data_IF_071913635616
#
_entry.id   IF_071913635616
#
_cell.length_a   1.000
_cell.length_b   1.000
_cell.length_c   1.000
_cell.angle_alpha   90.00
_cell.angle_beta   90.00
_cell.angle_gamma   90.00
#
_symmetry.space_group_name_H-M   'P 1'
#
loop_
_entity.id
_entity.type
_entity.pdbx_description
1 polymer ?
#
# COMPACT_ATOMS: atom_id res chain seq x y z
N UNK A 1 -21.85 -32.34 41.56
CA UNK A 1 -21.49 -32.43 40.10
C UNK A 1 -21.73 -31.41 38.76
N UNK A 2 -21.89 -30.23 38.98
CA UNK A 2 -21.94 -28.75 38.64
C UNK A 2 -21.13 -27.55 37.95
N UNK A 3 -19.80 -27.95 38.28
CA UNK A 3 -18.59 -26.97 38.23
C UNK A 3 -17.97 -26.91 37.01
N UNK A 4 -18.13 -27.86 35.79
CA UNK A 4 -16.79 -27.97 35.13
C UNK A 4 -17.24 -27.85 33.62
N UNK A 5 -18.73 -26.97 33.14
CA UNK A 5 -19.50 -27.04 31.90
C UNK A 5 -18.92 -25.41 31.36
N UNK A 6 -19.10 -24.76 32.76
CA UNK A 6 -18.88 -23.36 32.14
C UNK A 6 -17.23 -22.91 31.38
N UNK A 7 -16.50 -23.34 31.81
CA UNK A 7 -14.95 -23.14 31.35
C UNK A 7 -14.86 -23.30 29.57
N UNK A 8 -15.67 -24.56 29.66
CA UNK A 8 -15.45 -25.29 28.08
C UNK A 8 -16.70 -24.30 27.39
N UNK A 9 -17.44 -23.90 27.48
CA UNK A 9 -18.42 -22.79 26.41
C UNK A 9 -17.70 -21.83 26.32
N UNK A 10 -16.78 -20.83 27.34
CA UNK A 10 -16.06 -20.15 26.47
C UNK A 10 -15.16 -20.53 26.03
N UNK A 11 -14.68 -21.10 25.53
CA UNK A 11 -13.50 -21.97 24.63
C UNK A 11 -13.92 -22.28 23.09
N UNK A 12 -15.29 -22.82 23.51
CA UNK A 12 -16.33 -22.70 21.86
C UNK A 12 -16.20 -21.69 21.45
N UNK A 13 -16.45 -20.74 22.44
CA UNK A 13 -17.06 -19.49 21.39
C UNK A 13 -15.93 -18.24 21.19
N UNK A 14 -14.41 -19.11 20.93
CA UNK A 14 -13.39 -18.37 20.81
C UNK A 14 -12.88 -18.44 19.53
N UNK A 15 -13.02 -19.71 19.27
CA UNK A 15 -12.99 -20.52 18.06
C UNK A 15 -14.08 -20.19 16.34
N UNK A 16 -15.05 -19.45 16.79
CA UNK A 16 -15.93 -18.81 15.85
C UNK A 16 -15.51 -17.19 15.49
N UNK A 17 -14.46 -16.80 15.67
CA UNK A 17 -13.84 -15.52 15.40
C UNK A 17 -12.95 -15.34 13.66
N UNK A 18 -14.38 -15.56 13.03
CA UNK A 18 -13.64 -15.17 12.06
C UNK A 18 -13.41 -14.15 11.51
N UNK A 19 -12.16 -13.76 11.25
CA UNK A 19 -11.23 -12.64 10.74
C UNK A 19 -11.42 -12.39 9.56
N UNK A 20 -11.97 -11.11 9.23
CA UNK A 20 -12.25 -10.51 8.02
C UNK A 20 -10.70 -10.20 7.18
N UNK A 21 -10.36 -10.92 5.80
CA UNK A 21 -9.51 -10.78 5.38
C UNK A 21 -9.44 -8.97 5.48
N UNK A 22 -8.28 -8.31 5.22
CA UNK A 22 -8.15 -7.10 5.38
C UNK A 22 -8.48 -6.86 3.65
N UNK A 23 -7.92 -7.49 2.58
CA UNK A 23 -8.31 -7.32 1.13
C UNK A 23 -8.91 -8.54 0.64
N UNK A 24 -9.56 -8.30 -0.53
CA UNK A 24 -10.04 -9.17 -1.88
C UNK A 24 -9.24 -9.43 -2.43
N UNK A 25 -9.16 -10.35 -3.08
CA UNK A 25 -8.39 -10.97 -4.60
C UNK A 25 -8.89 -11.59 -5.71
N UNK A 26 -8.78 -11.38 -6.72
CA UNK A 26 -9.73 -11.81 -7.54
C UNK A 26 -9.39 -11.64 -9.14
N UNK A 27 -9.28 -12.53 -9.93
CA UNK A 27 -8.90 -12.48 -11.86
C UNK A 27 -9.64 -11.05 -12.25
N UNK A 28 -9.03 -10.37 -13.09
CA UNK A 28 -9.10 -9.43 -14.06
C UNK A 28 -10.15 -10.23 -15.08
N UNK A 29 -11.88 -9.35 -15.21
CA UNK A 29 -12.26 -10.32 -16.17
C UNK A 29 -12.26 -10.05 -17.29
N UNK A 30 -11.41 -8.85 -17.31
CA UNK A 30 -11.01 -8.11 -18.67
C UNK A 30 -9.54 -8.51 -19.35
N UNK A 31 -8.89 -8.56 -18.09
CA UNK A 31 -7.81 -9.09 -18.62
C UNK A 31 -6.89 -10.53 -17.88
N UNK A 32 -6.86 -11.59 -18.68
CA UNK A 32 -6.70 -12.70 -17.65
C UNK A 32 -5.37 -12.98 -17.71
N UNK A 33 -5.33 -13.57 -16.51
CA UNK A 33 -3.96 -13.55 -15.20
C UNK A 33 -3.31 -12.48 -15.03
N UNK A 34 -4.38 -11.09 -15.00
CA UNK A 34 -4.27 -10.03 -13.90
C UNK A 34 -4.82 -10.40 -12.54
N UNK A 35 -4.37 -10.03 -11.42
CA UNK A 35 -5.11 -10.19 -10.08
C UNK A 35 -4.91 -9.06 -9.99
N UNK A 36 -6.47 -9.01 -8.97
CA UNK A 36 -6.77 -7.80 -9.02
C UNK A 36 -6.62 -7.86 -7.43
N UNK A 37 -6.23 -6.90 -6.19
CA UNK A 37 -6.24 -7.08 -5.23
C UNK A 37 -6.74 -5.27 -4.50
N UNK A 38 -7.65 -5.48 -3.75
CA UNK A 38 -8.59 -4.31 -3.66
C UNK A 38 -8.73 -4.73 -2.04
N UNK A 39 -8.11 -3.66 -1.27
CA UNK A 39 -8.83 -3.34 0.40
C UNK A 39 -6.93 -3.08 1.12
N UNK A 40 -6.68 -3.21 2.09
CA UNK A 40 -5.48 -2.87 2.81
C UNK A 40 -4.63 -3.95 2.55
N UNK A 41 -3.26 -3.60 1.73
CA UNK A 41 -2.57 -5.03 1.39
C UNK A 41 -1.01 -4.94 1.84
N UNK A 42 -0.39 -5.69 2.51
CA UNK A 42 1.11 -5.71 3.04
C UNK A 42 2.32 -5.78 1.77
N UNK A 43 3.01 -5.16 1.73
CA UNK A 43 4.12 -5.18 0.39
C UNK A 43 4.43 -6.59 0.04
N UNK A 44 4.50 -7.45 1.35
CA UNK A 44 4.77 -8.86 1.57
C UNK A 44 4.08 -9.69 0.67
N UNK A 45 2.97 -9.57 0.46
CA UNK A 45 1.80 -10.48 -0.38
C UNK A 45 2.56 -10.29 -1.85
N UNK A 46 2.96 -9.11 -2.71
CA UNK A 46 3.41 -8.44 -4.01
C UNK A 46 4.80 -9.26 -3.90
N UNK A 47 5.64 -9.44 -3.07
CA UNK A 47 6.76 -9.89 -3.16
C UNK A 47 6.74 -11.51 -2.71
N UNK A 48 6.09 -12.06 -2.02
CA UNK A 48 6.03 -13.42 -2.41
C UNK A 48 4.96 -14.31 -2.98
N UNK A 49 4.22 -13.41 -4.15
CA UNK A 49 3.70 -14.46 -5.12
C UNK A 49 4.59 -13.66 -6.40
N UNK A 50 5.63 -14.08 -6.85
CA UNK A 50 5.98 -13.71 -7.86
C UNK A 50 5.19 -14.55 -9.05
N UNK A 51 4.55 -15.28 -9.12
CA UNK A 51 3.85 -15.37 -10.80
C UNK A 51 2.92 -14.61 -10.85
N UNK A 52 2.01 -13.75 -9.89
CA UNK A 52 0.95 -12.95 -10.34
C UNK A 52 1.67 -11.25 -10.35
N UNK A 53 2.76 -11.26 -9.72
CA UNK A 53 3.59 -9.51 -9.59
C UNK A 53 4.77 -9.65 -10.00
N UNK A 54 4.93 -10.26 -11.45
CA UNK A 54 6.08 -10.35 -11.73
C UNK A 54 7.06 -8.90 -11.81
N UNK A 55 6.16 -7.81 -11.95
CA UNK A 55 6.65 -6.72 -12.03
C UNK A 55 7.07 -5.97 -10.89
N UNK A 56 6.75 -6.72 -9.60
CA UNK A 56 7.30 -6.08 -8.72
C UNK A 56 9.07 -6.09 -8.27
N UNK A 57 9.54 -7.30 -8.52
CA UNK A 57 10.77 -7.30 -8.52
C UNK A 57 11.87 -6.67 -9.48
N UNK A 58 11.13 -6.75 -10.64
CA UNK A 58 12.28 -5.93 -11.95
C UNK A 58 11.67 -4.48 -11.82
N UNK A 59 10.75 -3.52 -11.27
CA UNK A 59 10.70 -2.45 -11.28
C UNK A 59 11.75 -2.29 -9.76
N UNK A 60 11.57 -3.26 -8.67
CA UNK A 60 11.70 -2.80 -7.54
C UNK A 60 13.80 -2.99 -7.50
N UNK A 61 14.02 -3.44 -8.03
CA UNK A 61 14.93 -3.31 -8.73
C UNK A 61 16.45 -2.83 -9.72
N UNK A 62 15.24 -2.33 -10.48
CA UNK A 62 15.33 -1.13 -11.62
C UNK A 62 15.44 0.17 -10.98
N UNK A 63 15.41 0.34 -9.80
CA UNK A 63 15.34 1.95 -9.06
C UNK A 63 16.48 1.97 -8.34
N UNK A 64 17.10 3.10 -8.63
CA UNK A 64 18.52 4.03 -7.43
C UNK A 64 17.74 5.27 -7.02
N UNK A 65 17.59 6.23 -6.16
CA UNK A 65 16.90 6.75 -5.57
C UNK A 65 18.44 7.77 -5.32
N UNK A 66 18.38 9.10 -5.76
CA UNK A 66 19.23 10.09 -6.17
C UNK A 66 19.33 10.60 -4.22
N UNK A 67 20.65 11.07 -4.00
CA UNK A 67 21.35 11.14 -2.60
C UNK A 67 19.85 12.27 -2.16
N UNK A 68 19.42 13.33 -2.95
CA UNK A 68 18.53 14.68 -2.09
C UNK A 68 17.42 13.17 -2.05
N UNK A 69 16.65 12.64 -2.71
CA UNK A 69 15.60 11.83 -2.38
C UNK A 69 15.60 10.97 -1.74
N UNK A 70 16.53 10.05 -0.99
CA UNK A 70 16.91 9.26 0.29
C UNK A 70 17.62 9.93 1.43
N UNK A 71 17.88 10.98 1.18
CA UNK A 71 18.13 12.06 2.41
C UNK A 71 16.82 12.69 2.95
N UNK A 72 15.81 12.96 1.70
CA UNK A 72 14.78 13.74 2.34
C UNK A 72 13.50 12.53 3.14
N UNK A 73 13.67 11.46 2.62
CA UNK A 73 12.75 10.44 3.45
C UNK A 73 13.62 9.68 4.20
N UNK A 74 14.76 9.76 4.79
CA UNK A 74 15.35 9.58 6.05
C UNK A 74 15.23 10.37 6.64
N UNK A 75 14.87 11.74 6.52
CA UNK A 75 14.59 13.03 6.98
C UNK A 75 13.09 12.79 7.83
N UNK A 76 12.43 12.23 7.25
CA UNK A 76 10.91 12.00 7.59
C UNK A 76 10.78 10.91 8.53
N UNK A 77 11.72 9.98 8.67
CA UNK A 77 11.34 8.73 9.38
C UNK A 77 10.46 9.24 10.53
N UNK A 78 9.89 8.12 11.53
CA UNK A 78 8.91 9.05 12.83
C UNK A 78 8.43 10.36 12.38
N UNK A 79 8.00 10.92 11.42
CA UNK A 79 7.85 12.23 11.75
C UNK A 79 6.81 11.95 10.63
N UNK A 80 6.16 10.90 9.56
CA UNK A 80 5.29 11.61 8.23
C UNK A 80 5.17 10.08 8.07
N UNK A 81 3.70 9.59 8.03
CA UNK A 81 2.88 8.42 7.32
C UNK A 81 2.80 8.73 5.88
N UNK A 82 2.35 7.57 4.79
CA UNK A 82 2.21 7.19 3.55
C UNK A 82 0.97 6.71 3.32
N UNK A 83 -0.24 6.87 3.03
CA UNK A 83 -1.20 6.25 2.28
C UNK A 83 -1.16 6.30 0.80
N UNK A 84 -1.12 5.54 0.49
CA UNK A 84 -0.83 5.38 -0.82
C UNK A 84 -2.23 4.28 -1.47
N UNK A 85 -2.61 4.51 -2.77
CA UNK A 85 -3.45 4.32 -3.67
C UNK A 85 -3.13 3.49 -4.75
N UNK A 86 -3.59 2.08 -5.07
CA UNK A 86 -2.50 1.84 -6.24
C UNK A 86 -3.60 0.31 -6.93
N UNK A 87 -3.54 0.18 -8.05
CA UNK A 87 -3.97 -0.63 -8.65
C UNK A 87 -3.31 -1.89 -9.01
N UNK A 88 -3.36 -2.56 -8.69
CA UNK A 88 -1.76 -4.02 -8.99
C UNK A 88 -2.35 -4.58 -10.91
N UNK A 89 -3.57 -3.78 -11.29
CA UNK A 89 -3.39 -4.24 -12.85
C UNK A 89 -3.00 -2.89 -13.25
N UNK A 90 -2.77 -1.56 -12.68
CA UNK A 90 -2.35 -0.45 -13.22
C UNK A 90 -0.72 -0.13 -13.77
N UNK A 91 -0.20 -0.37 -14.59
CA UNK A 91 1.14 -0.33 -15.18
C UNK A 91 1.90 1.29 -14.21
N UNK A 92 1.36 2.01 -14.16
CA UNK A 92 1.88 3.05 -13.88
C UNK A 92 2.21 2.53 -11.79
N UNK A 93 0.80 1.86 -11.07
CA UNK A 93 0.90 1.48 -9.98
C UNK A 93 2.51 0.48 -9.71
N UNK A 94 2.53 -0.67 -10.58
CA UNK A 94 3.58 -1.64 -10.92
C UNK A 94 4.84 -1.25 -11.21
N UNK A 95 4.83 0.03 -11.94
CA UNK A 95 6.38 0.66 -11.99
C UNK A 95 6.53 1.71 -10.34
N UNK A 96 5.82 2.53 -10.03
CA UNK A 96 5.99 3.53 -9.04
C UNK A 96 6.33 3.06 -7.50
N UNK A 97 4.77 2.14 -7.06
CA UNK A 97 4.84 1.25 -6.05
C UNK A 97 6.23 0.42 -5.69
N UNK A 98 6.38 -0.66 -6.42
CA UNK A 98 8.02 -1.43 -6.17
C UNK A 98 9.25 -0.27 -5.88
N UNK A 99 9.00 0.95 -6.73
CA UNK A 99 10.33 1.70 -6.46
C UNK A 99 10.05 2.66 -5.07
N UNK A 100 9.17 2.91 -4.62
CA UNK A 100 8.81 3.78 -3.22
C UNK A 100 9.24 2.27 -2.53
N UNK A 101 8.95 1.36 -2.44
CA UNK A 101 8.67 0.57 -1.58
C UNK A 101 10.48 0.33 -1.45
N UNK A 102 11.04 -0.01 -2.44
CA UNK A 102 12.74 0.45 -2.21
C UNK A 102 13.50 1.37 -1.60
N UNK A 103 12.88 2.69 -2.06
CA UNK A 103 12.86 4.24 -1.53
C UNK A 103 12.82 3.97 0.63
N UNK A 104 11.62 3.37 0.35
CA UNK A 104 11.24 2.67 1.99
C UNK A 104 11.95 2.33 2.94
N UNK A 105 12.84 1.13 2.12
CA UNK A 105 13.60 0.66 2.83
C UNK A 105 15.14 1.07 2.87
N UNK A 106 15.45 1.18 1.83
CA UNK A 106 17.06 2.37 1.97
C UNK A 106 16.95 3.20 2.94
N UNK A 107 15.41 3.72 3.20
CA UNK A 107 15.84 4.96 4.28
C UNK A 107 15.19 4.48 6.27
N UNK A 108 15.58 3.37 5.65
CA UNK A 108 14.54 2.60 6.78
C UNK A 108 13.64 3.68 7.52
N UNK A 109 12.22 4.17 6.77
CA UNK A 109 11.33 4.21 7.45
C UNK A 109 10.22 3.29 7.58
N UNK A 110 9.66 2.70 8.88
CA UNK A 110 9.02 1.74 9.39
C UNK A 110 7.88 1.46 8.36
N UNK A 111 7.40 -0.22 8.28
CA UNK A 111 6.22 -0.33 7.43
C UNK A 111 5.30 -0.24 8.23
N UNK A 112 5.11 0.11 9.19
CA UNK A 112 3.72 0.88 9.76
C UNK A 112 3.63 2.26 9.73
N UNK A 113 4.60 2.89 9.28
CA UNK A 113 4.54 4.10 8.63
C UNK A 113 3.60 4.36 7.25
N UNK A 114 3.35 3.13 6.57
CA UNK A 114 2.76 2.84 5.17
C UNK A 114 1.38 2.18 5.51
N UNK A 115 0.80 2.93 4.75
CA UNK A 115 -0.66 1.96 4.21
C UNK A 115 -0.78 2.04 2.94
N UNK A 116 -0.97 1.08 2.14
CA UNK A 116 -0.92 0.40 1.00
C UNK A 116 -2.48 0.05 0.64
N UNK A 117 -3.49 1.01 0.03
CA UNK A 117 -5.01 0.42 -0.70
C UNK A 117 -4.97 -0.37 -1.80
N UNK A 118 -5.12 -0.83 -2.53
CA UNK A 118 -5.44 -1.61 -2.93
C UNK A 118 -6.92 -1.26 -4.13
N UNK A 119 -6.93 -0.75 -5.13
CA UNK A 119 -8.70 -0.84 -5.96
C UNK A 119 -8.32 -1.42 -6.91
N UNK A 120 -10.11 -1.23 -7.43
CA UNK A 120 -10.41 -1.97 -8.80
C UNK A 120 -10.10 -1.13 -10.12
N UNK A 121 -10.30 -1.65 -11.17
CA UNK A 121 -9.97 -0.93 -12.09
C UNK A 121 -10.97 0.52 -12.39
N UNK A 122 -12.01 0.45 -11.36
CA UNK A 122 -13.52 1.27 -11.23
C UNK A 122 -12.96 2.60 -10.10
N UNK A 123 -11.78 2.46 -9.76
CA UNK A 123 -11.07 3.31 -8.76
C UNK A 123 -11.96 3.09 -7.29
N UNK A 124 -12.58 1.80 -6.78
CA UNK A 124 -12.95 1.92 -6.18
C UNK A 124 -12.18 0.92 -5.22
N UNK A 125 -12.07 1.05 -3.51
CA UNK A 125 -11.74 0.42 -2.45
C UNK A 125 -12.69 -0.09 -1.60
N UNK A 126 -12.36 -1.23 -0.80
CA UNK A 126 -13.03 -1.24 0.27
C UNK A 126 -13.06 -0.35 1.19
N UNK A 127 -14.09 -0.38 2.19
CA UNK A 127 -14.57 0.51 3.11
C UNK A 127 -14.64 2.51 2.02
N UNK A 128 -14.82 2.17 1.05
CA UNK A 128 -14.68 3.57 0.47
C UNK A 128 -14.22 4.71 0.96
N UNK A 129 -12.68 4.34 0.89
CA UNK A 129 -11.64 5.16 1.24
C UNK A 129 -11.06 5.85 -0.05
N UNK A 130 -11.20 5.53 -1.26
CA UNK A 130 -11.16 6.29 -2.63
C UNK A 130 -11.95 7.60 -2.55
N UNK A 131 -13.19 7.31 -2.20
CA UNK A 131 -14.22 8.63 -2.10
C UNK A 131 -13.69 9.62 -1.39
N UNK A 132 -13.61 8.96 0.18
CA UNK A 132 -13.05 9.64 1.06
C UNK A 132 -11.80 10.61 1.08
N UNK A 133 -10.89 10.21 0.28
CA UNK A 133 -9.27 10.76 -0.42
C UNK A 133 -9.58 11.05 -0.97
N UNK A 134 -10.74 11.62 -1.77
CA UNK A 134 -10.56 12.00 -3.57
C UNK A 134 -9.45 11.46 -4.21
N UNK A 135 -9.47 9.88 -4.54
CA UNK A 135 -9.11 9.28 -5.45
C UNK A 135 -9.33 9.23 -6.71
N UNK A 136 -8.67 9.95 -8.20
CA UNK A 136 -9.02 10.07 -9.01
C UNK A 136 -8.32 9.36 -9.77
N UNK A 137 -7.00 9.49 -9.49
CA UNK A 137 -5.90 8.72 -10.39
C UNK A 137 -5.50 7.60 -9.13
N UNK A 138 -4.50 6.53 -10.05
CA UNK A 138 -3.60 5.70 -9.28
C UNK A 138 -2.39 5.45 -10.28
N UNK A 139 -1.30 5.47 -9.19
CA UNK A 139 -1.04 5.45 -8.16
C UNK A 139 -1.03 6.91 -7.41
N UNK A 140 -1.68 7.23 -6.38
CA UNK A 140 -1.41 8.10 -5.54
C UNK A 140 -1.01 8.00 -4.16
N UNK A 141 0.35 8.51 -3.64
CA UNK A 141 0.80 8.97 -2.58
C UNK A 141 0.56 9.53 -2.03
N UNK A 142 -0.01 9.63 -0.70
CA UNK A 142 -0.77 10.82 0.18
C UNK A 142 0.25 10.51 1.39
N UNK A 143 0.66 11.97 1.64
CA UNK A 143 2.02 12.54 2.97
C UNK A 143 1.10 12.64 3.34
N UNK A 144 1.30 12.54 5.01
CA UNK A 144 0.73 12.69 6.08
C UNK A 144 1.57 12.81 7.07
N UNK A 145 1.54 14.32 7.90
CA UNK A 145 2.30 14.88 9.10
C UNK A 145 1.26 14.99 10.21
N UNK A 146 1.40 14.24 11.32
CA UNK A 146 0.70 14.53 13.04
C UNK A 146 -1.17 14.27 12.06
N UNK A 147 -1.10 12.98 11.05
CA UNK A 147 -2.77 12.79 11.00
C UNK A 147 -3.21 13.57 9.61
N UNK A 148 -2.33 14.91 9.44
CA UNK A 148 -3.10 15.77 8.50
C UNK A 148 -2.24 15.35 7.14
N UNK A 149 -3.13 15.56 5.67
CA UNK A 149 -2.06 15.45 4.40
C UNK A 149 -1.46 16.97 4.46
N UNK A 150 -0.06 16.98 4.07
CA UNK A 150 0.74 17.40 3.71
C UNK A 150 0.92 18.05 2.48
N UNK A 151 0.35 17.27 1.32
CA UNK A 151 0.39 17.09 0.23
C UNK A 151 0.48 15.72 -0.41
N UNK A 152 -0.11 15.21 -1.72
CA UNK A 152 0.45 14.35 -2.56
C UNK A 152 0.47 14.18 -3.80
N UNK A 153 1.45 13.27 -4.07
CA UNK A 153 2.00 13.18 -5.39
C UNK A 153 1.11 11.60 -6.22
N UNK A 154 0.84 12.34 -7.56
CA UNK A 154 -0.65 11.55 -8.43
C UNK A 154 0.27 10.76 -9.65
N UNK A 155 0.42 9.70 -9.79
CA UNK A 155 0.94 9.26 -10.81
C UNK A 155 2.43 9.63 -11.06
N UNK A 156 3.02 10.04 -12.04
CA UNK A 156 4.33 10.33 -12.18
C UNK A 156 4.53 11.68 -11.66
N UNK A 157 3.78 12.46 -11.14
CA UNK A 157 3.52 13.88 -10.42
C UNK A 157 3.64 14.99 -11.80
N UNK A 158 3.64 15.98 -10.98
CA UNK A 158 3.46 17.35 -12.21
C UNK A 158 4.79 17.49 -12.95
N UNK A 159 5.73 16.95 -12.94
CA UNK A 159 6.88 17.19 -13.59
C UNK A 159 7.82 15.73 -13.97
N UNK A 160 6.94 14.78 -13.75
CA UNK A 160 7.84 13.03 -14.26
C UNK A 160 8.48 12.75 -13.72
N UNK A 161 8.64 13.51 -12.11
CA UNK A 161 9.71 13.13 -11.49
C UNK A 161 9.26 12.61 -9.81
N UNK A 162 8.13 11.66 -9.66
CA UNK A 162 7.36 11.40 -8.41
C UNK A 162 8.34 11.71 -7.52
N UNK A 163 9.41 10.85 -7.60
CA UNK A 163 10.53 10.89 -6.29
C UNK A 163 11.00 11.82 -5.78
N UNK A 164 11.32 12.96 -6.33
CA UNK A 164 12.16 14.12 -6.20
C UNK A 164 10.36 15.11 -5.72
N UNK A 165 9.01 15.61 -6.42
CA UNK A 165 7.70 15.77 -5.70
C UNK A 165 7.64 15.28 -4.61
N UNK A 166 7.84 13.54 -4.23
CA UNK A 166 7.83 13.33 -2.86
C UNK A 166 8.77 13.83 -1.97
N UNK A 167 9.76 14.10 -2.57
CA UNK A 167 10.93 14.39 -1.50
C UNK A 167 10.80 15.89 -0.75
N UNK A 168 10.14 17.15 -1.90
CA UNK A 168 9.68 18.03 -1.76
C UNK A 168 8.58 18.50 -0.58
N UNK A 169 7.81 17.51 -0.74
CA UNK A 169 6.63 17.68 0.61
C UNK A 169 6.86 16.79 2.26
N UNK A 170 8.26 16.53 2.20
CA UNK A 170 8.67 15.97 3.30
C UNK A 170 9.94 16.93 4.41
N UNK A 171 9.88 18.51 3.53
CA UNK A 171 10.60 19.37 3.98
C UNK A 171 10.01 20.04 5.19
#
# INVERSE_FOLDING_TARGET
MKKTVFPLALILLSLLANAQSPYVSYEDSTHKGTLILNGLISKYILINDEKDFKWYINSHNGYSATPTVLNAMEGAKGKYQFLIFGGTWCEDTQFILPRFFKLQEQSGIADNDISFIGVTREKKSLGNLTHVFNIINVPTIIVLKEGKEVGRVVEYGKTGQWDKELAELLK
#
